data_IF_381500218963
#
_entry.id   IF_381500218963
#
_cell.length_a   1.000
_cell.length_b   1.000
_cell.length_c   1.000
_cell.angle_alpha   90.00
_cell.angle_beta   90.00
_cell.angle_gamma   90.00
#
_symmetry.space_group_name_H-M   'P 1'
#
loop_
_entity.id
_entity.type
_entity.pdbx_description
1 polymer ?
#
# COMPACT_ATOMS: atom_id res chain seq x y z
N UNK A 1 -7.05 4.62 12.74
CA UNK A 1 -7.51 3.46 11.93
C UNK A 1 -6.96 2.88 11.50
N UNK A 2 -6.99 1.63 10.99
CA UNK A 2 -6.04 0.63 9.84
C UNK A 2 -6.44 0.29 8.88
N UNK A 3 -6.21 0.76 8.02
CA UNK A 3 -6.82 0.22 6.53
C UNK A 3 -5.71 -0.58 5.93
N UNK A 4 -6.25 -1.43 5.02
CA UNK A 4 -5.64 -2.39 4.24
C UNK A 4 -5.32 -2.14 3.02
N UNK A 5 -4.90 -1.71 2.48
CA UNK A 5 -4.20 -1.70 0.88
C UNK A 5 -3.96 -3.01 -0.14
N UNK A 6 -4.42 -2.94 -1.15
CA UNK A 6 -4.66 -3.90 -1.39
C UNK A 6 -4.44 -3.81 -3.50
N UNK A 7 -2.70 -3.83 -3.60
CA UNK A 7 -2.35 -2.81 -4.72
C UNK A 7 -3.23 -3.78 -6.24
N UNK A 8 -3.75 -5.16 -6.07
CA UNK A 8 -4.33 -5.28 -7.25
C UNK A 8 -5.16 -4.98 -7.78
N UNK A 9 -5.96 -4.35 -6.71
CA UNK A 9 -7.53 -3.22 -7.22
C UNK A 9 -7.41 -1.73 -7.54
N UNK A 10 -6.18 -1.83 -6.76
CA UNK A 10 -5.50 -0.38 -7.38
C UNK A 10 -4.97 0.19 -8.55
N UNK A 11 -3.94 -0.64 -9.20
CA UNK A 11 -3.20 -0.61 -10.02
C UNK A 11 -3.94 -0.66 -11.71
N UNK A 12 -5.13 -0.81 -11.44
CA UNK A 12 -6.05 -1.37 -13.11
C UNK A 12 -5.87 -2.58 -13.65
N UNK A 13 -6.57 -3.34 -14.46
CA UNK A 13 -6.88 -4.79 -14.85
C UNK A 13 -4.82 -4.79 -15.74
N UNK A 14 -4.92 -3.93 -16.35
CA UNK A 14 -3.43 -3.70 -17.52
C UNK A 14 -2.51 -4.20 -16.67
N UNK A 15 -2.58 -3.52 -15.99
CA UNK A 15 -0.72 -3.73 -15.06
C UNK A 15 -0.77 -4.91 -13.88
N UNK A 16 -1.85 -5.73 -14.05
CA UNK A 16 -1.75 -6.76 -13.74
C UNK A 16 -0.85 -8.01 -14.18
N UNK A 17 -0.24 -9.21 -13.63
CA UNK A 17 0.56 -10.12 -14.13
C UNK A 17 -0.50 -10.99 -13.92
N UNK A 18 -0.23 -12.55 -14.82
CA UNK A 18 -0.33 -13.73 -14.37
C UNK A 18 -1.42 -13.72 -13.23
N UNK A 19 -2.55 -14.46 -13.08
CA UNK A 19 -3.64 -15.08 -12.02
C UNK A 19 -3.83 -13.35 -10.99
N UNK A 20 -3.42 -11.82 -11.61
CA UNK A 20 -4.37 -10.85 -11.08
C UNK A 20 -3.07 -10.38 -9.98
N UNK A 21 -1.77 -10.75 -10.04
CA UNK A 21 -0.88 -10.50 -9.34
C UNK A 21 -0.18 -9.17 -9.40
N UNK A 22 -0.25 -8.56 -8.49
CA UNK A 22 1.17 -7.23 -8.53
C UNK A 22 2.78 -7.53 -8.51
N UNK A 23 3.54 -8.07 -9.19
CA UNK A 23 4.97 -8.38 -9.02
C UNK A 23 5.58 -6.87 -8.88
N UNK A 24 5.41 -6.10 -9.62
CA UNK A 24 6.40 -4.76 -9.38
C UNK A 24 6.42 -3.91 -8.13
N UNK A 25 7.13 -4.37 -7.22
CA UNK A 25 7.67 -3.49 -5.93
C UNK A 25 6.87 -1.56 -6.39
N UNK A 26 7.34 -1.23 -6.87
CA UNK A 26 7.38 0.06 -7.57
C UNK A 26 5.74 0.46 -7.86
N UNK A 27 4.76 -0.85 -8.90
CA UNK A 27 3.49 -0.46 -8.62
C UNK A 27 2.93 -1.00 -7.31
N UNK A 28 3.59 -1.50 -6.18
CA UNK A 28 2.87 -1.72 -5.15
C UNK A 28 3.22 -0.27 -4.54
N UNK A 29 4.35 -0.09 -4.59
CA UNK A 29 4.27 1.58 -3.38
C UNK A 29 3.27 2.42 -4.13
N UNK A 30 3.06 2.43 -5.68
CA UNK A 30 2.33 3.69 -6.06
C UNK A 30 0.52 3.36 -5.67
N UNK A 31 0.02 1.94 -5.41
CA UNK A 31 -0.92 1.74 -4.65
C UNK A 31 -0.87 2.21 -3.41
N UNK A 32 0.02 2.06 -2.41
CA UNK A 32 0.21 2.72 -1.03
C UNK A 32 -0.06 4.50 -1.09
N UNK A 33 0.92 4.97 -1.83
CA UNK A 33 0.70 6.33 -2.03
C UNK A 33 -0.56 7.02 -2.16
N UNK A 34 -1.12 6.31 -3.45
CA UNK A 34 -2.45 6.75 -3.93
C UNK A 34 -3.26 6.77 -2.86
N UNK A 35 -3.35 5.91 -2.22
CA UNK A 35 -5.01 5.23 -1.10
C UNK A 35 -4.12 6.39 0.18
N UNK A 36 -2.75 6.56 0.00
CA UNK A 36 -2.75 8.10 1.50
C UNK A 36 -2.86 9.24 0.96
N UNK A 37 -2.59 9.32 -0.40
CA UNK A 37 -3.18 10.78 -1.12
C UNK A 37 -4.36 11.08 -0.83
N UNK A 38 -5.32 9.98 -0.92
CA UNK A 38 -6.36 10.08 -0.96
C UNK A 38 -7.07 10.63 0.56
N UNK A 39 -6.16 9.81 1.29
CA UNK A 39 -6.57 9.87 2.68
C UNK A 39 -6.11 11.62 3.13
N UNK A 40 -5.04 11.51 2.83
CA UNK A 40 -4.86 13.05 3.19
C UNK A 40 -6.08 14.61 2.68
N UNK A 41 -6.36 14.09 1.26
CA UNK A 41 -7.56 15.06 0.97
C UNK A 41 -8.67 14.87 1.65
N UNK A 42 -8.93 14.00 2.70
CA UNK A 42 -10.04 13.93 3.84
C UNK A 42 -9.28 14.13 5.15
N UNK A 43 -8.06 14.63 5.42
CA UNK A 43 -7.34 15.56 6.83
C UNK A 43 -6.73 14.57 7.53
N UNK A 44 -6.86 13.21 7.15
CA UNK A 44 -6.26 12.01 7.51
C UNK A 44 -4.83 12.24 6.97
N UNK A 45 -3.45 11.96 8.11
CA UNK A 45 -1.94 11.74 8.12
C UNK A 45 -1.80 10.44 8.52
N UNK A 46 -0.40 9.88 8.37
CA UNK A 46 0.03 8.26 7.86
C UNK A 46 0.95 8.32 9.05
N UNK A 47 0.94 7.47 10.08
CA UNK A 47 1.51 6.99 11.37
C UNK A 47 2.48 6.42 11.28
N UNK A 48 2.11 4.98 10.02
CA UNK A 48 2.85 4.02 9.81
C UNK A 48 2.57 3.52 8.41
N UNK A 49 3.66 2.78 7.86
CA UNK A 49 3.49 2.04 6.63
C UNK A 49 4.22 0.39 7.13
N UNK A 50 3.43 -0.87 7.03
CA UNK A 50 3.62 -1.82 6.80
C UNK A 50 3.33 -3.11 6.02
N UNK A 51 4.21 -3.80 5.22
CA UNK A 51 3.46 -5.02 4.75
C UNK A 51 2.69 -5.86 5.56
N UNK A 52 1.66 -6.54 4.88
CA UNK A 52 1.01 -7.90 5.56
C UNK A 52 1.79 -9.46 5.63
N UNK A 53 2.13 -10.21 6.81
CA UNK A 53 3.23 -10.92 6.42
C UNK A 53 2.97 -11.85 5.93
N UNK A 54 1.34 -11.89 5.51
CA UNK A 54 0.87 -13.04 4.87
C UNK A 54 -0.07 -12.61 3.43
N UNK A 55 0.64 -13.18 2.42
CA UNK A 55 -0.06 -13.15 1.09
C UNK A 55 -1.25 -13.18 0.83
N UNK A 56 -2.17 -12.54 0.76
CA UNK A 56 -3.58 -12.46 0.12
C UNK A 56 -3.58 -13.98 -0.41
N UNK A 57 -4.68 -14.31 -0.75
CA UNK A 57 -5.13 -15.71 -1.39
C UNK A 57 -4.60 -16.06 -2.90
N UNK A 58 -3.97 -15.27 -3.74
CA UNK A 58 -3.73 -15.23 -5.11
C UNK A 58 -2.16 -14.95 -5.23
N UNK A 59 -1.62 -14.95 -3.59
CA UNK A 59 0.17 -14.63 -3.65
C UNK A 59 0.16 -12.86 -3.44
N UNK A 60 -0.65 -11.95 -3.68
CA UNK A 60 -0.65 -10.52 -3.57
C UNK A 60 -0.54 -10.09 -2.33
N UNK A 61 0.58 -9.09 -2.52
CA UNK A 61 1.55 -8.40 -1.07
C UNK A 61 0.29 -7.16 -0.33
N UNK A 62 0.00 -7.34 0.40
CA UNK A 62 -1.36 -6.43 0.94
C UNK A 62 -0.50 -5.81 1.38
N UNK A 63 -0.45 -4.22 2.07
CA UNK A 63 0.14 -3.03 3.34
C UNK A 63 -1.24 -2.51 4.21
N UNK A 64 -0.17 -2.63 5.60
CA UNK A 64 -1.52 -1.56 6.40
C UNK A 64 -1.00 -0.28 6.57
N UNK A 65 -1.94 0.63 6.45
CA UNK A 65 -1.58 2.19 6.85
C UNK A 65 -2.72 2.32 8.28
N UNK A 66 -1.55 2.92 9.12
CA UNK A 66 -2.23 3.53 10.09
C UNK A 66 -2.09 5.01 9.85
N UNK A 67 -3.58 5.69 9.71
CA UNK A 67 -4.01 6.92 9.79
C UNK A 67 -5.10 7.67 11.22
N UNK A 68 -4.87 8.64 10.75
CA UNK A 68 -4.97 9.63 11.38
C UNK A 68 -5.13 11.00 11.59
N UNK A 69 -6.01 11.55 12.03
CA UNK A 69 -6.60 13.08 11.70
C UNK A 69 -5.50 14.08 12.19
N UNK A 70 -4.92 15.28 11.84
CA UNK A 70 -3.93 15.63 11.78
C UNK A 70 -2.55 14.67 12.40
N UNK A 71 -2.47 13.78 11.79
CA UNK A 71 -1.43 13.45 11.72
C UNK A 71 -0.78 13.99 10.73
N UNK A 72 0.78 13.92 10.16
CA UNK A 72 1.54 14.23 9.38
C UNK A 72 1.53 13.49 7.76
N UNK A 73 1.82 13.97 6.60
CA UNK A 73 1.74 13.55 5.35
C UNK A 73 2.73 11.92 5.70
N UNK A 74 2.01 11.36 4.31
CA UNK A 74 2.92 9.70 4.48
C UNK A 74 4.43 10.20 4.05
N UNK A 75 5.18 9.63 5.12
CA UNK A 75 6.51 9.87 4.68
C UNK A 75 6.86 8.90 2.96
N UNK A 76 7.49 9.14 2.21
CA UNK A 76 7.82 7.86 1.04
C UNK A 76 9.15 7.01 1.39
N UNK A 77 9.62 7.31 2.60
CA UNK A 77 10.88 6.48 3.12
C UNK A 77 10.09 4.76 3.91
N UNK A 78 8.49 5.71 4.45
CA UNK A 78 8.14 4.29 5.27
C UNK A 78 7.32 3.93 4.05
N UNK A 79 7.05 4.09 2.86
CA UNK A 79 6.65 3.06 2.15
C UNK A 79 8.00 1.80 1.51
N UNK A 80 8.92 2.85 0.75
CA UNK A 80 9.73 1.75 0.60
C UNK A 80 10.54 0.78 1.58
N UNK A 81 10.29 1.13 2.47
CA UNK A 81 10.77 0.58 3.40
C UNK A 81 9.71 -1.00 3.66
N UNK A 82 8.55 -0.40 4.10
CA UNK A 82 7.79 -1.59 3.96
C UNK A 82 7.44 -2.53 2.73
N UNK A 83 7.74 -1.90 1.27
CA UNK A 83 7.64 -2.74 0.12
C UNK A 83 8.97 -3.51 0.20
N UNK A 84 10.30 -3.19 0.50
CA UNK A 84 11.17 -3.83 0.51
C UNK A 84 11.55 -4.85 1.62
N UNK A 85 10.71 -4.98 3.13
CA UNK A 85 11.03 -5.62 4.16
C UNK A 85 9.11 -6.34 4.17
N UNK A 86 8.35 -6.25 2.80
CA UNK A 86 7.29 -7.63 2.45
C UNK A 86 7.62 -8.62 1.99
N UNK A 87 6.93 -9.54 2.20
CA UNK A 87 6.89 -10.94 1.52
C UNK A 87 7.00 -10.82 -0.12
N UNK A 88 7.82 -11.81 -0.65
CA UNK A 88 7.94 -11.79 -1.93
C UNK A 88 6.68 -12.39 -3.08
#
# INVERSE_FOLDING_TARGET
>A
MVLMVKPQFEVGRERLGSGGVVRSPELRAEAVRRVAAQAAELGLGVLGVTASPLPGPSGNVEYFLWLRAGAPPLDPADVDRAVAEGPR
#
